data_IF_197558373809
#
_entry.id   IF_197558373809
#
_cell.length_a   1.000
_cell.length_b   1.000
_cell.length_c   1.000
_cell.angle_alpha   90.00
_cell.angle_beta   90.00
_cell.angle_gamma   90.00
#
_symmetry.space_group_name_H-M   'P 1'
#
loop_
_entity.id
_entity.type
_entity.pdbx_description
1 polymer ?
#
# COMPACT_ATOMS: atom_id res chain seq x y z
N UNK A 1 5.61 57.35 45.08
CA UNK A 1 6.61 58.45 44.70
C UNK A 1 6.68 57.57 43.43
N UNK A 2 6.65 58.38 42.32
CA UNK A 2 5.42 59.40 41.90
C UNK A 2 4.58 59.20 40.40
N UNK A 3 3.46 59.85 40.47
CA UNK A 3 2.70 59.65 39.56
C UNK A 3 3.11 60.19 38.64
N UNK A 4 2.99 59.66 37.08
CA UNK A 4 2.64 60.84 35.84
C UNK A 4 2.03 60.81 35.68
N UNK A 5 0.83 61.29 35.50
CA UNK A 5 0.01 61.00 34.42
C UNK A 5 0.19 62.60 32.82
N UNK A 6 -0.02 62.19 31.86
CA UNK A 6 0.06 62.76 30.98
C UNK A 6 -1.26 62.52 29.94
N UNK A 7 -2.35 63.62 29.43
CA UNK A 7 -3.37 64.04 29.19
C UNK A 7 -3.21 64.01 27.66
N UNK A 8 -3.61 62.91 27.08
CA UNK A 8 -4.09 63.60 25.22
C UNK A 8 -5.34 64.33 25.05
N UNK A 9 -4.42 65.23 23.83
CA UNK A 9 -5.32 66.69 23.64
C UNK A 9 -5.34 66.38 21.60
N UNK A 10 -5.77 65.28 21.47
CA UNK A 10 -6.41 65.33 19.54
C UNK A 10 -8.06 65.25 19.82
N UNK A 11 -9.27 65.91 19.92
CA UNK A 11 -10.17 65.10 18.95
C UNK A 11 -10.63 66.10 18.33
N UNK A 12 -11.11 65.38 17.14
CA UNK A 12 -11.78 65.81 15.98
C UNK A 12 -10.80 66.46 14.83
N UNK A 13 -11.04 65.18 13.69
CA UNK A 13 -11.56 65.14 12.62
C UNK A 13 -12.22 64.25 11.43
N UNK A 14 -13.55 64.32 11.69
CA UNK A 14 -14.57 63.30 10.84
C UNK A 14 -13.92 62.97 9.32
N UNK A 15 -13.34 62.28 8.90
CA UNK A 15 -12.91 61.50 7.75
C UNK A 15 -14.08 60.37 7.37
N UNK A 16 -14.65 60.56 6.10
CA UNK A 16 -15.75 59.97 5.30
C UNK A 16 -15.07 58.27 5.29
N UNK A 17 -16.05 57.37 5.61
CA UNK A 17 -15.56 56.10 5.01
C UNK A 17 -15.85 55.67 3.73
N UNK A 18 -14.77 55.31 2.80
CA UNK A 18 -14.42 55.09 1.62
C UNK A 18 -15.60 54.00 1.35
N UNK A 19 -16.85 54.26 -0.13
CA UNK A 19 -17.92 53.66 -0.60
C UNK A 19 -17.15 51.86 -1.22
N UNK A 20 -16.12 51.40 -0.43
CA UNK A 20 -15.04 50.46 -1.04
C UNK A 20 -14.94 49.09 -0.38
N UNK A 21 -15.81 48.79 0.23
CA UNK A 21 -16.03 47.49 1.17
C UNK A 21 -16.82 46.68 1.06
N UNK A 22 -18.26 46.62 -0.45
CA UNK A 22 -18.99 46.22 -0.54
C UNK A 22 -18.43 45.14 -2.00
N UNK A 23 -17.65 45.40 -2.56
CA UNK A 23 -17.39 44.77 -3.43
C UNK A 23 -16.09 43.23 -3.25
N UNK A 24 -15.62 42.89 -2.49
CA UNK A 24 -14.34 41.76 -2.31
C UNK A 24 -15.15 40.82 -1.64
N UNK A 25 -16.65 40.79 -1.00
CA UNK A 25 -17.10 39.65 -0.40
C UNK A 25 -17.66 38.54 -1.85
N UNK A 26 -17.86 39.01 -2.59
CA UNK A 26 -18.62 38.48 -4.07
C UNK A 26 -17.46 38.07 -4.90
N UNK A 27 -16.42 38.15 -4.89
CA UNK A 27 -15.72 37.38 -5.31
C UNK A 27 -14.14 36.45 -4.89
N UNK A 28 -14.55 36.15 -3.39
CA UNK A 28 -13.92 35.01 -3.04
C UNK A 28 -14.21 33.81 -2.99
N UNK A 29 -16.31 34.09 -3.45
CA UNK A 29 -16.77 32.51 -3.58
C UNK A 29 -16.66 32.02 -4.90
N UNK A 30 -16.61 33.11 -6.12
CA UNK A 30 -15.84 32.97 -7.59
C UNK A 30 -14.89 31.96 -7.40
N UNK A 31 -13.71 32.18 -6.96
CA UNK A 31 -12.44 31.59 -6.97
C UNK A 31 -12.13 30.73 -6.52
N UNK A 32 -13.31 29.77 -5.67
CA UNK A 32 -13.28 28.79 -5.21
C UNK A 32 -14.38 27.85 -5.89
N UNK A 33 -15.00 28.18 -6.98
CA UNK A 33 -15.58 27.60 -7.72
C UNK A 33 -14.60 26.93 -8.82
N UNK A 34 -13.21 27.48 -9.18
CA UNK A 34 -11.95 26.85 -9.85
C UNK A 34 -11.42 26.01 -9.45
N UNK A 35 -10.98 25.88 -8.67
CA UNK A 35 -10.14 25.19 -8.18
C UNK A 35 -10.70 23.55 -8.19
N UNK A 36 -11.31 22.91 -9.06
CA UNK A 36 -11.91 21.80 -9.51
C UNK A 36 -10.39 20.75 -10.10
N UNK A 37 -9.53 20.63 -9.15
CA UNK A 37 -8.77 19.71 -8.80
C UNK A 37 -9.29 18.53 -9.42
N UNK A 38 -9.15 17.58 -9.67
CA UNK A 38 -9.68 16.35 -10.39
C UNK A 38 -9.83 15.46 -10.00
N UNK A 39 -10.51 15.36 -8.50
CA UNK A 39 -10.87 14.10 -7.59
C UNK A 39 -11.92 13.30 -8.48
N UNK A 40 -11.72 12.14 -8.31
CA UNK A 40 -12.50 10.92 -9.11
C UNK A 40 -12.91 10.24 -8.17
N UNK A 41 -14.17 9.74 -7.93
CA UNK A 41 -14.71 9.03 -7.29
C UNK A 41 -14.57 7.47 -7.47
N UNK A 42 -14.23 6.38 -6.85
CA UNK A 42 -13.80 5.06 -7.14
C UNK A 42 -14.40 4.82 -8.44
N UNK A 43 -14.90 4.12 -8.93
CA UNK A 43 -15.85 3.40 -9.86
C UNK A 43 -16.59 1.86 -9.02
N UNK A 44 -17.60 2.03 -9.79
CA UNK A 44 -17.83 0.27 -8.61
C UNK A 44 -17.94 -0.30 -9.94
N UNK A 45 -17.17 -1.22 -9.75
CA UNK A 45 -16.65 -2.65 -10.44
C UNK A 45 -17.10 -3.64 -9.92
N UNK A 46 -18.08 -4.61 -10.20
CA UNK A 46 -18.77 -5.75 -9.26
C UNK A 46 -17.20 -6.57 -9.01
N UNK A 47 -17.09 -7.20 -7.73
CA UNK A 47 -15.80 -7.90 -7.50
C UNK A 47 -16.46 -9.50 -7.70
N UNK A 48 -15.29 -10.13 -7.89
CA UNK A 48 -15.10 -11.29 -9.27
C UNK A 48 -14.43 -12.14 -7.77
N UNK A 49 -14.85 -13.37 -7.48
CA UNK A 49 -14.21 -13.60 -6.45
C UNK A 49 -13.49 -14.01 -7.05
N UNK A 50 -11.68 -14.67 -6.25
CA UNK A 50 -10.51 -15.42 -6.30
C UNK A 50 -10.17 -16.27 -5.50
N UNK A 51 -9.92 -17.56 -5.50
CA UNK A 51 -9.17 -18.20 -4.26
C UNK A 51 -8.14 -18.58 -4.27
N UNK A 52 -7.19 -19.26 -3.41
CA UNK A 52 -6.08 -19.65 -3.49
C UNK A 52 -6.13 -20.96 -4.65
N UNK A 53 -5.11 -20.88 -5.30
CA UNK A 53 -4.55 -22.41 -6.08
C UNK A 53 -4.31 -23.69 -4.65
N UNK A 54 -4.39 -24.69 -5.01
CA UNK A 54 -3.90 -25.72 -4.36
C UNK A 54 -2.18 -25.68 -4.28
N UNK A 55 -1.65 -26.18 -3.06
CA UNK A 55 -0.94 -26.20 -2.81
C UNK A 55 0.31 -27.01 -4.39
N UNK A 56 1.15 -26.16 -4.68
CA UNK A 56 2.38 -26.75 -6.05
C UNK A 56 2.73 -28.03 -6.05
N UNK A 57 2.80 -28.64 -7.01
CA UNK A 57 3.33 -30.17 -6.65
C UNK A 57 4.43 -30.32 -7.56
N UNK A 58 4.94 -29.24 -7.72
CA UNK A 58 6.53 -28.93 -8.92
C UNK A 58 7.27 -27.93 -8.17
N UNK A 59 8.24 -27.77 -8.49
CA UNK A 59 9.29 -26.43 -8.70
C UNK A 59 9.99 -26.77 -7.34
N UNK A 60 10.38 -25.44 -6.90
CA UNK A 60 11.80 -25.84 -5.75
C UNK A 60 11.05 -25.58 -4.47
N UNK A 61 9.59 -24.94 -4.27
CA UNK A 61 9.01 -24.72 -2.86
C UNK A 61 8.60 -25.91 -2.51
N UNK A 62 8.20 -26.38 -3.55
CA UNK A 62 7.47 -27.74 -3.62
C UNK A 62 8.67 -29.25 -2.95
N UNK A 63 9.78 -29.35 -3.66
CA UNK A 63 10.47 -29.95 -3.20
C UNK A 63 11.20 -29.67 -1.96
N UNK A 64 11.14 -28.69 -1.42
CA UNK A 64 11.66 -27.97 0.16
C UNK A 64 10.56 -28.38 0.74
N UNK A 65 9.23 -28.60 0.83
CA UNK A 65 8.13 -29.15 1.26
C UNK A 65 8.23 -30.31 1.34
N UNK A 66 8.71 -31.41 0.52
CA UNK A 66 9.05 -32.60 0.69
C UNK A 66 10.25 -33.24 1.23
N UNK A 67 10.92 -32.41 1.29
CA UNK A 67 12.23 -32.75 2.33
C UNK A 67 11.71 -32.30 3.57
N UNK A 68 10.66 -31.24 4.26
CA UNK A 68 10.19 -31.07 5.12
C UNK A 68 9.76 -32.08 6.11
N UNK A 69 8.46 -32.67 5.06
CA UNK A 69 7.77 -33.75 5.33
C UNK A 69 8.48 -35.60 5.61
N UNK A 70 9.41 -35.40 4.63
CA UNK A 70 10.38 -36.60 5.20
C UNK A 70 11.29 -36.69 6.42
N UNK A 71 11.23 -35.24 7.06
CA UNK A 71 11.78 -35.24 8.03
C UNK A 71 11.47 -35.15 9.39
N UNK A 72 10.48 -34.37 9.41
CA UNK A 72 9.41 -34.11 10.40
C UNK A 72 7.96 -35.12 10.42
N UNK A 73 7.91 -35.94 9.33
CA UNK A 73 6.33 -36.72 9.16
C UNK A 73 5.28 -35.66 8.49
N UNK A 74 4.33 -36.49 7.86
CA UNK A 74 3.42 -35.86 6.74
C UNK A 74 2.44 -35.14 7.81
N UNK A 75 1.97 -34.03 7.25
CA UNK A 75 0.88 -33.39 7.77
C UNK A 75 1.72 -32.17 8.86
N UNK A 76 2.53 -32.07 8.69
CA UNK A 76 3.76 -31.78 9.83
C UNK A 76 4.28 -29.87 9.32
N UNK A 77 3.76 -28.90 9.88
CA UNK A 77 4.54 -27.75 10.02
C UNK A 77 6.09 -27.14 10.64
N UNK A 78 6.03 -26.85 9.56
CA UNK A 78 7.72 -26.51 10.47
C UNK A 78 7.75 -24.82 10.19
N UNK A 79 8.58 -24.16 11.20
CA UNK A 79 8.57 -22.46 11.67
C UNK A 79 10.05 -22.36 11.56
N UNK A 80 10.42 -21.22 11.11
CA UNK A 80 11.81 -20.66 11.46
C UNK A 80 11.16 -19.12 11.33
N UNK A 81 11.83 -18.77 12.87
CA UNK A 81 11.84 -17.38 13.53
C UNK A 81 12.75 -15.98 12.59
N UNK A 82 12.25 -15.33 11.80
CA UNK A 82 12.64 -13.90 10.86
C UNK A 82 12.73 -13.01 12.40
N UNK A 83 13.46 -13.00 13.27
CA UNK A 83 13.83 -11.48 14.41
C UNK A 83 14.60 -10.51 13.59
N UNK A 84 15.26 -10.52 12.61
CA UNK A 84 16.13 -10.31 11.37
C UNK A 84 15.33 -8.91 10.35
N UNK A 85 15.79 -7.71 10.43
CA UNK A 85 14.76 -7.06 9.48
C UNK A 85 15.36 -7.11 8.38
N UNK A 86 16.52 -7.20 8.12
CA UNK A 86 16.92 -7.63 6.47
C UNK A 86 16.96 -8.87 6.44
N UNK A 87 16.90 -10.26 6.96
CA UNK A 87 16.87 -11.13 6.58
C UNK A 87 15.03 -11.56 6.22
N UNK A 88 14.01 -10.64 7.24
CA UNK A 88 12.97 -10.62 6.55
C UNK A 88 12.89 -10.25 5.19
N UNK A 89 13.23 -9.19 4.58
CA UNK A 89 12.94 -8.72 3.06
C UNK A 89 13.84 -10.05 2.46
N UNK A 90 15.33 -10.17 2.64
CA UNK A 90 15.87 -11.00 1.94
C UNK A 90 14.45 -12.45 1.66
N UNK A 91 13.72 -12.79 2.88
CA UNK A 91 13.14 -14.12 2.63
C UNK A 91 12.15 -13.79 1.01
N UNK A 92 11.35 -12.59 1.39
CA UNK A 92 9.99 -12.41 1.19
C UNK A 92 10.75 -12.03 -0.70
N UNK A 93 11.96 -11.27 -1.10
CA UNK A 93 12.47 -11.48 -2.22
C UNK A 93 13.00 -13.14 -2.64
N UNK A 94 13.24 -13.70 -1.85
CA UNK A 94 13.76 -15.17 -2.26
C UNK A 94 12.70 -15.88 -2.28
N UNK A 95 11.21 -16.23 -1.77
CA UNK A 95 10.13 -16.47 -2.42
C UNK A 95 9.56 -16.17 -3.26
N UNK A 96 9.33 -14.70 -3.87
CA UNK A 96 9.38 -14.85 -5.32
C UNK A 96 10.14 -15.08 -6.16
N UNK A 97 11.21 -15.11 -6.13
CA UNK A 97 12.27 -15.36 -6.94
C UNK A 97 11.94 -17.06 -7.09
N UNK A 98 11.22 -17.77 -6.50
CA UNK A 98 11.28 -19.37 -5.77
C UNK A 98 10.14 -19.54 -6.11
N UNK A 99 8.98 -19.07 -6.54
CA UNK A 99 7.46 -18.73 -6.78
C UNK A 99 7.54 -19.43 -8.36
N UNK A 100 6.52 -20.55 -8.88
CA UNK A 100 6.28 -21.00 -9.70
C UNK A 100 4.92 -21.12 -10.80
N UNK A 101 3.70 -20.59 -9.59
CA UNK A 101 2.58 -20.77 -9.74
C UNK A 101 1.63 -19.73 -8.85
N UNK A 102 1.96 -19.35 -7.87
CA UNK A 102 1.09 -18.05 -6.80
C UNK A 102 1.46 -17.36 -6.03
N UNK A 103 1.78 -16.14 -6.02
CA UNK A 103 2.34 -15.54 -4.98
C UNK A 103 0.34 -14.52 -4.40
N UNK A 104 0.41 -14.85 -3.29
CA UNK A 104 -0.64 -13.58 -2.48
C UNK A 104 0.07 -13.22 -1.21
N UNK A 105 -0.10 -11.76 -1.26
CA UNK A 105 0.59 -10.60 -0.54
C UNK A 105 -0.67 -10.23 0.06
N UNK A 106 -0.45 -9.60 1.50
CA UNK A 106 -1.34 -9.15 2.39
C UNK A 106 -0.60 -7.69 3.26
N UNK A 107 -0.75 -6.80 3.04
CA UNK A 107 -0.47 -5.68 4.06
C UNK A 107 -1.17 -4.18 4.25
N UNK A 108 -0.80 -4.26 5.66
CA UNK A 108 -1.58 -2.74 6.27
C UNK A 108 -0.96 -1.89 5.82
N UNK A 109 0.56 -1.53 5.86
CA UNK A 109 1.43 -0.13 4.72
C UNK A 109 2.45 -1.04 3.80
N UNK A 110 1.96 -0.20 2.60
CA UNK A 110 3.03 -0.58 1.22
C UNK A 110 3.88 0.57 1.22
N UNK A 111 4.67 1.05 1.00
CA UNK A 111 5.33 2.30 0.85
C UNK A 111 6.00 2.28 -0.27
N UNK A 112 6.29 3.44 -0.67
CA UNK A 112 6.23 3.87 -2.70
C UNK A 112 8.18 3.52 -2.24
N UNK A 113 9.38 3.64 -1.07
CA UNK A 113 10.54 3.82 -0.69
C UNK A 113 11.28 2.42 -0.97
N UNK A 114 12.29 2.83 -1.04
CA UNK A 114 13.16 1.46 -1.63
C UNK A 114 12.99 0.11 -1.86
N UNK A 115 13.06 -0.15 -0.09
CA UNK A 115 12.53 -1.88 -0.22
C UNK A 115 10.92 -2.01 -0.68
N UNK A 116 10.44 -1.14 -0.66
CA UNK A 116 8.93 -1.48 -1.28
C UNK A 116 8.57 -1.67 -2.63
N UNK A 117 9.90 -0.60 -3.82
CA UNK A 117 9.48 -0.67 -4.96
C UNK A 117 10.95 -2.17 -5.19
N UNK A 118 11.53 -2.85 -4.09
CA UNK A 118 12.75 -3.52 -4.44
C UNK A 118 11.38 -5.05 -4.91
N UNK A 119 10.82 -4.85 -3.70
CA UNK A 119 9.79 -6.15 -3.89
C UNK A 119 8.69 -6.15 -4.85
N UNK A 120 8.24 -4.80 -5.18
CA UNK A 120 7.49 -4.97 -6.31
C UNK A 120 8.12 -5.48 -7.75
N UNK A 121 9.27 -4.65 -7.46
CA UNK A 121 10.36 -5.49 -8.85
C UNK A 121 10.06 -7.27 -9.24
N UNK A 122 10.56 -7.45 -7.85
CA UNK A 122 10.13 -9.22 -7.60
C UNK A 122 9.27 -9.65 -8.10
N UNK A 123 7.96 -9.00 -7.56
CA UNK A 123 6.69 -9.55 -7.80
C UNK A 123 6.45 -9.33 -9.54
N UNK A 124 6.88 -8.09 -10.23
CA UNK A 124 6.70 -7.95 -11.54
C UNK A 124 7.35 -9.48 -12.48
N UNK A 125 8.81 -9.60 -11.89
CA UNK A 125 9.53 -10.05 -12.37
C UNK A 125 8.88 -11.74 -12.40
N UNK A 126 7.91 -11.78 -11.06
CA UNK A 126 7.83 -13.61 -11.01
C UNK A 126 6.44 -13.71 -11.59
N UNK A 127 5.66 -12.43 -12.10
CA UNK A 127 4.46 -12.52 -13.14
C UNK A 127 4.84 -12.59 -14.29
N UNK A 128 6.16 -11.99 -14.45
CA UNK A 128 6.62 -12.39 -16.49
C UNK A 128 6.77 -13.67 -16.37
N UNK A 129 6.89 -14.15 -15.25
CA UNK A 129 7.71 -15.89 -15.38
C UNK A 129 6.23 -17.00 -15.40
N UNK A 130 4.85 -15.87 -15.30
CA UNK A 130 3.79 -16.62 -14.98
C UNK A 130 2.92 -17.00 -14.10
N UNK A 131 3.74 -16.36 -13.02
CA UNK A 131 3.31 -16.50 -11.85
C UNK A 131 2.40 -15.44 -11.40
N UNK A 132 0.97 -16.42 -10.61
CA UNK A 132 -0.11 -15.57 -10.43
C UNK A 132 -0.29 -14.59 -9.33
N UNK A 133 0.01 -13.37 -9.22
CA UNK A 133 0.56 -12.38 -8.24
C UNK A 133 -1.04 -11.92 -7.79
N UNK A 134 -1.38 -12.02 -6.67
CA UNK A 134 -2.26 -11.48 -5.59
C UNK A 134 -1.91 -10.15 -4.67
N UNK A 135 -2.29 -9.27 -4.95
CA UNK A 135 -1.98 -8.18 -3.90
C UNK A 135 -3.10 -7.61 -3.10
N UNK A 136 -3.08 -7.72 -1.67
CA UNK A 136 -3.74 -6.63 -1.33
C UNK A 136 -3.12 -5.91 0.22
N UNK A 137 -3.93 -4.71 -0.15
CA UNK A 137 -3.31 -3.43 0.96
C UNK A 137 -4.30 -2.89 1.52
N UNK A 138 -4.10 -2.38 2.67
CA UNK A 138 -5.62 -1.48 2.78
C UNK A 138 -4.63 0.10 2.96
N UNK A 139 -6.31 0.89 2.92
CA UNK A 139 -6.13 2.28 1.79
C UNK A 139 -5.36 3.46 2.89
N UNK A 140 -4.67 2.99 4.17
CA UNK A 140 -4.29 4.05 5.19
C UNK A 140 -3.26 5.08 4.23
N UNK A 141 -2.57 3.78 3.44
CA UNK A 141 -1.52 4.69 2.95
C UNK A 141 -1.18 5.46 2.03
N UNK A 142 -2.56 4.17 0.64
CA UNK A 142 -2.18 3.94 -0.29
C UNK A 142 -2.71 5.40 -1.32
N UNK A 143 -3.13 6.61 -0.47
CA UNK A 143 -4.06 7.52 -1.10
C UNK A 143 -3.52 8.23 -2.53
N UNK A 144 -2.37 8.60 -2.32
CA UNK A 144 -1.43 9.60 -3.47
C UNK A 144 -0.79 8.43 -4.58
N UNK A 145 -1.24 7.03 -4.55
CA UNK A 145 -0.49 5.97 -5.22
C UNK A 145 -1.49 5.68 -6.82
N UNK A 146 -2.88 5.81 -6.84
CA UNK A 146 -3.93 5.56 -7.90
C UNK A 146 -3.28 5.03 -8.98
N UNK A 147 -2.06 6.03 -9.78
CA UNK A 147 -1.56 5.70 -10.81
C UNK A 147 -0.64 4.28 -10.86
N UNK A 148 0.12 4.22 -9.57
CA UNK A 148 0.71 3.17 -9.55
C UNK A 148 0.09 1.92 -9.30
N UNK A 149 -1.17 1.98 -8.41
CA UNK A 149 -1.86 0.81 -8.46
C UNK A 149 -2.54 0.43 -9.35
N UNK A 150 -2.78 1.46 -10.48
CA UNK A 150 -3.20 1.23 -12.02
C UNK A 150 -2.35 0.62 -13.06
N UNK A 151 -0.75 0.97 -12.60
CA UNK A 151 -0.07 0.63 -13.40
C UNK A 151 0.22 -0.93 -13.16
N UNK A 152 0.41 -1.13 -12.04
CA UNK A 152 0.93 -2.69 -11.85
C UNK A 152 -0.61 -3.64 -12.20
N UNK A 153 -1.45 -2.87 -11.76
CA UNK A 153 -2.52 -4.03 -11.62
C UNK A 153 -3.26 -4.11 -13.20
N UNK A 154 -2.20 -3.35 -14.59
CA UNK A 154 -2.47 -3.71 -15.53
C UNK A 154 -1.59 -5.00 -16.47
N UNK A 155 -0.92 -5.44 -15.46
CA UNK A 155 0.21 -6.77 -16.00
C UNK A 155 -0.93 -7.66 -15.94
N UNK A 156 -0.96 -8.64 -16.42
CA UNK A 156 -2.03 -10.00 -16.84
C UNK A 156 -2.06 -10.71 -15.70
N UNK A 157 -0.81 -11.16 -15.36
CA UNK A 157 -0.57 -11.95 -13.81
C UNK A 157 -0.78 -10.93 -12.15
N UNK A 158 -1.52 -9.94 -12.56
CA UNK A 158 -1.12 -9.21 -10.87
C UNK A 158 -2.27 -8.92 -10.86
N UNK A 159 -3.10 -9.07 -10.05
CA UNK A 159 -4.57 -8.64 -9.76
C UNK A 159 -4.34 -7.76 -7.95
N UNK A 160 -4.66 -6.80 -7.67
CA UNK A 160 -4.62 -5.96 -6.90
C UNK A 160 -5.86 -5.55 -6.49
N UNK A 161 -6.16 -5.48 -5.08
CA UNK A 161 -7.19 -4.93 -4.15
C UNK A 161 -6.77 -3.96 -3.18
N UNK A 162 -7.54 -3.07 -2.89
CA UNK A 162 -7.46 -2.24 -1.75
C UNK A 162 -8.65 -2.81 -0.62
N UNK A 163 -8.27 -2.68 0.49
CA UNK A 163 -9.40 -3.17 1.34
C UNK A 163 -9.72 -1.54 2.33
N UNK A 164 -10.92 -1.39 2.03
CA UNK A 164 -11.77 -0.82 3.25
C UNK A 164 -11.37 0.74 2.19
N UNK A 165 -11.23 1.23 1.07
CA UNK A 165 -10.77 2.12 0.30
C UNK A 165 -11.52 3.75 0.68
N UNK A 166 -11.11 4.67 0.69
CA UNK A 166 -11.17 6.28 0.56
C UNK A 166 -12.41 6.27 -0.24
N UNK A 167 -13.20 6.80 -1.25
CA UNK A 167 -14.85 6.60 -1.91
C UNK A 167 -14.14 8.09 -2.64
N UNK A 168 -13.56 8.74 -1.86
CA UNK A 168 -13.31 10.05 -2.26
C UNK A 168 -11.70 10.68 -2.36
N UNK A 169 -11.72 9.91 -3.54
CA UNK A 169 -9.87 10.46 -3.82
C UNK A 169 -9.17 11.68 -3.88
N UNK A 170 -7.85 12.35 -3.81
CA UNK A 170 -7.49 13.66 -4.24
C UNK A 170 -7.22 14.82 -3.40
N UNK A 171 -8.78 15.13 -2.78
CA UNK A 171 -8.73 16.07 -1.74
C UNK A 171 -8.75 15.86 -0.25
N UNK A 172 -8.19 16.38 0.67
CA UNK A 172 -7.93 16.18 1.86
C UNK A 172 -9.57 16.55 2.75
N UNK A 173 -10.14 17.76 1.86
CA UNK A 173 -11.44 17.95 2.74
C UNK A 173 -13.00 17.47 2.31
N UNK A 174 -13.04 16.77 1.28
CA UNK A 174 -13.13 15.44 1.04
C UNK A 174 -13.33 14.08 1.31
N UNK A 175 -12.12 14.18 1.91
CA UNK A 175 -11.77 13.00 2.77
C UNK A 175 -12.45 13.48 4.41
N UNK A 176 -12.29 14.42 4.63
CA UNK A 176 -13.10 14.89 5.86
C UNK A 176 -14.14 14.92 5.90
N UNK A 177 -14.67 15.55 5.20
CA UNK A 177 -16.12 14.97 4.68
C UNK A 177 -16.86 13.83 5.14
N UNK A 178 -16.03 12.80 3.89
CA UNK A 178 -16.22 11.47 4.17
C UNK A 178 -16.20 10.75 5.61
N UNK A 179 -15.26 11.04 6.78
CA UNK A 179 -15.27 10.72 7.40
C UNK A 179 -15.68 10.96 8.53
N UNK A 180 -16.68 12.46 8.63
CA UNK A 180 -17.67 12.63 9.23
C UNK A 180 -18.83 11.94 9.09
N UNK A 181 -18.80 11.12 7.83
CA UNK A 181 -20.44 10.59 7.90
C UNK A 181 -20.09 9.15 8.01
N UNK A 182 -18.77 8.53 7.66
CA UNK A 182 -18.24 7.09 7.65
C UNK A 182 -17.27 6.36 8.26
N UNK A 183 -17.07 7.49 9.37
CA UNK A 183 -16.10 7.43 10.56
C UNK A 183 -15.65 5.96 11.37
N UNK A 184 -17.04 5.16 11.26
CA UNK A 184 -17.19 4.10 11.88
C UNK A 184 -16.22 2.89 11.07
N UNK A 185 -16.44 2.77 9.67
CA UNK A 185 -16.27 2.43 8.76
C UNK A 185 -15.06 2.28 8.38
N UNK A 186 -14.39 3.87 8.10
CA UNK A 186 -13.75 4.02 7.86
C UNK A 186 -12.13 3.78 9.03
N UNK A 187 -12.64 3.04 10.34
CA UNK A 187 -11.84 2.94 11.16
C UNK A 187 -11.61 1.55 11.42
N UNK A 188 -12.48 0.28 10.40
CA UNK A 188 -12.02 -0.68 10.52
C UNK A 188 -11.12 -0.97 9.49
N UNK A 189 -9.58 -1.26 10.00
CA UNK A 189 -8.58 -1.30 9.25
C UNK A 189 -8.07 -2.95 8.96
N UNK A 190 -7.49 -3.52 7.40
CA UNK A 190 -7.06 -4.91 7.84
C UNK A 190 -5.64 -4.62 8.02
N UNK A 191 -5.21 -5.23 9.39
CA UNK A 191 -3.98 -5.00 10.29
C UNK A 191 -2.70 -6.56 9.65
N UNK A 192 -3.48 -7.18 9.02
CA UNK A 192 -2.87 -8.65 8.69
C UNK A 192 -1.44 -8.32 7.87
N UNK A 193 -0.75 -9.05 7.88
CA UNK A 193 0.78 -8.67 7.43
C UNK A 193 1.23 -10.59 6.48
N UNK A 194 0.76 -10.46 5.83
CA UNK A 194 1.56 -12.28 4.90
C UNK A 194 2.16 -12.21 4.03
N UNK A 195 2.68 -13.12 3.26
CA UNK A 195 3.37 -13.50 1.96
C UNK A 195 3.17 -14.87 1.93
N UNK A 196 2.36 -15.49 0.68
CA UNK A 196 2.68 -17.24 0.91
C UNK A 196 3.23 -17.14 -0.82
N UNK A 197 3.61 -18.00 -1.02
CA UNK A 197 4.47 -18.55 -2.22
C UNK A 197 3.81 -20.03 -2.29
N UNK A 198 3.42 -20.09 -3.56
CA UNK A 198 2.90 -21.44 -4.02
C UNK A 198 2.10 -22.27 -3.44
N UNK A 199 1.51 -21.93 -2.16
CA UNK A 199 0.71 -21.96 -1.25
C UNK A 199 1.47 -23.03 -0.08
N UNK A 200 2.49 -23.81 -0.40
CA UNK A 200 3.24 -24.46 0.24
C UNK A 200 3.76 -23.87 1.51
N UNK A 201 4.28 -22.35 1.15
CA UNK A 201 5.63 -21.48 2.07
C UNK A 201 4.93 -20.41 2.31
N UNK A 202 4.48 -19.73 3.70
CA UNK A 202 4.32 -18.43 4.34
C UNK A 202 5.14 -17.51 4.96
N UNK A 203 5.05 -16.37 5.18
CA UNK A 203 5.36 -15.83 5.99
C UNK A 203 4.11 -14.99 6.86
N UNK A 204 4.29 -15.06 7.93
CA UNK A 204 3.36 -13.96 8.71
C UNK A 204 4.09 -13.33 9.70
N UNK A 205 3.80 -12.22 10.03
CA UNK A 205 4.05 -10.87 11.48
C UNK A 205 3.29 -9.73 11.44
N UNK A 206 4.52 -9.13 11.60
CA UNK A 206 3.91 -7.63 12.50
C UNK A 206 4.81 -6.77 11.33
N UNK A 207 5.95 -6.87 10.35
CA UNK A 207 6.29 -6.13 9.89
C UNK A 207 5.40 -5.52 8.08
N UNK A 208 5.29 -4.15 7.75
CA UNK A 208 4.65 -3.86 6.90
C UNK A 208 5.84 -3.98 5.69
N UNK A 209 5.66 -3.17 4.50
CA UNK A 209 6.61 -3.11 3.70
C UNK A 209 6.86 -1.70 3.35
N UNK A 210 7.94 -1.51 3.78
CA UNK A 210 8.87 -0.39 3.72
C UNK A 210 10.29 -0.09 4.57
N UNK A 211 10.91 0.72 3.98
CA UNK A 211 12.68 1.41 4.71
C UNK A 211 12.68 0.98 6.30
N UNK A 212 11.60 1.44 7.12
CA UNK A 212 11.89 1.37 8.72
C UNK A 212 11.62 -0.16 9.06
N UNK A 213 11.42 -1.19 8.02
CA UNK A 213 10.99 -2.04 8.65
C UNK A 213 12.19 -3.15 8.35
N UNK A 214 12.41 -2.72 7.39
CA UNK A 214 13.64 -3.93 7.07
C UNK A 214 15.34 -3.33 7.01
N UNK A 215 15.56 -2.33 8.17
CA UNK A 215 16.63 -1.88 8.48
C UNK A 215 17.25 -0.90 7.74
N UNK A 216 16.65 0.19 6.78
CA UNK A 216 16.78 1.06 5.89
C UNK A 216 16.37 2.80 6.50
N UNK A 217 15.70 2.09 7.63
CA UNK A 217 15.08 3.91 7.58
C UNK A 217 16.10 4.33 8.17
N UNK A 218 15.48 5.68 7.72
CA UNK A 218 16.94 6.93 8.14
C UNK A 218 17.06 7.24 9.59
N UNK A 219 15.40 7.82 10.20
CA UNK A 219 15.68 8.02 11.75
C UNK A 219 14.92 7.44 12.50
N UNK A 220 14.52 6.02 11.96
CA UNK A 220 14.18 4.92 13.13
C UNK A 220 13.90 3.63 12.64
N UNK A 221 14.35 2.63 13.09
CA UNK A 221 13.32 1.12 12.62
C UNK A 221 13.22 0.33 13.52
N UNK A 222 11.98 0.05 12.82
CA UNK A 222 11.12 -1.06 13.94
C UNK A 222 12.06 -2.71 14.10
N UNK A 223 11.55 -2.98 15.57
CA UNK A 223 11.95 -4.10 15.50
C UNK A 223 10.43 -4.89 15.77
N UNK A 224 10.59 -6.02 14.99
CA UNK A 224 9.56 -7.31 14.96
C UNK A 224 9.94 -8.65 14.87
N UNK A 225 8.70 -9.50 14.83
CA UNK A 225 9.09 -10.71 14.60
C UNK A 225 8.37 -11.62 13.86
N UNK A 226 8.93 -12.36 12.70
CA UNK A 226 8.22 -12.75 11.93
C UNK A 226 8.26 -14.47 11.62
N UNK A 227 7.69 -15.50 11.00
CA UNK A 227 7.93 -16.47 10.47
C UNK A 227 7.31 -16.89 9.21
N UNK A 228 8.60 -17.45 9.09
CA UNK A 228 8.55 -18.77 7.83
C UNK A 228 7.53 -19.62 8.01
N UNK A 229 7.02 -20.23 7.33
CA UNK A 229 6.38 -21.40 7.54
C UNK A 229 6.37 -22.37 6.27
N UNK A 230 6.14 -23.68 6.50
CA UNK A 230 5.98 -24.21 5.41
C UNK A 230 4.93 -25.55 5.95
N UNK A 231 4.28 -26.53 4.97
CA UNK A 231 3.61 -27.11 5.37
C UNK A 231 1.77 -26.71 5.53
N UNK A 232 0.73 -27.48 6.28
CA UNK A 232 -0.27 -27.67 6.23
C UNK A 232 -1.02 -25.98 6.70
N UNK A 233 -0.23 -25.64 7.49
CA UNK A 233 -0.25 -24.13 8.15
C UNK A 233 -0.30 -22.92 7.11
N UNK A 234 0.56 -23.01 5.92
CA UNK A 234 0.54 -22.48 4.93
C UNK A 234 -0.82 -22.42 4.17
N UNK A 235 -1.67 -23.45 4.15
CA UNK A 235 -2.19 -23.53 3.78
C UNK A 235 -3.93 -22.41 4.11
N UNK A 236 -3.95 -22.82 5.72
CA UNK A 236 -4.70 -21.82 6.05
C UNK A 236 -4.23 -20.37 6.20
N UNK A 237 -3.42 -19.84 6.17
CA UNK A 237 -2.97 -18.56 6.49
C UNK A 237 -3.59 -18.29 4.72
N UNK A 238 -3.34 -19.13 3.75
CA UNK A 238 -4.34 -18.85 2.63
C UNK A 238 -5.34 -18.73 2.46
N UNK A 239 -6.04 -19.64 3.23
CA UNK A 239 -7.64 -19.85 3.18
C UNK A 239 -8.04 -18.07 4.41
N UNK A 240 -7.16 -17.41 5.00
CA UNK A 240 -7.17 -16.39 5.95
C UNK A 240 -7.00 -15.27 4.58
N UNK A 241 -6.54 -15.41 3.89
CA UNK A 241 -6.61 -14.54 2.88
C UNK A 241 -7.42 -14.38 2.25
N UNK A 242 -7.98 -15.51 1.51
CA UNK A 242 -9.22 -15.44 0.77
C UNK A 242 -10.28 -14.83 1.84
N UNK A 243 -10.37 -14.85 2.64
CA UNK A 243 -11.35 -14.18 3.54
C UNK A 243 -11.79 -12.94 3.34
N UNK A 244 -10.29 -12.30 2.93
CA UNK A 244 -10.08 -10.67 3.37
C UNK A 244 -9.72 -10.53 1.24
N UNK A 245 -9.99 -11.13 0.79
CA UNK A 245 -9.68 -10.86 -0.57
C UNK A 245 -11.34 -10.73 -1.16
N UNK A 246 -12.19 -11.60 -0.75
CA UNK A 246 -13.31 -11.73 -1.41
C UNK A 246 -14.29 -10.69 -0.44
N UNK A 247 -13.69 -9.92 0.61
CA UNK A 247 -14.74 -9.20 1.02
C UNK A 247 -15.24 -8.32 0.65
N UNK A 248 -16.36 -7.76 1.01
CA UNK A 248 -17.16 -6.52 0.38
C UNK A 248 -16.42 -5.54 0.08
N UNK A 249 -15.49 -5.11 1.31
CA UNK A 249 -14.72 -4.23 1.32
C UNK A 249 -12.90 -3.87 0.55
N UNK A 250 -13.18 -5.11 -0.27
CA UNK A 250 -12.18 -5.49 -0.92
C UNK A 250 -12.42 -4.79 -2.25
N UNK A 251 -11.69 -3.67 -2.64
CA UNK A 251 -12.05 -3.09 -4.06
C UNK A 251 -11.13 -3.37 -5.18
N UNK A 252 -11.65 -3.80 -6.07
CA UNK A 252 -10.13 -3.74 -7.45
C UNK A 252 -9.43 -3.07 -7.96
N UNK A 253 -8.10 -3.08 -8.14
CA UNK A 253 -7.26 -2.28 -8.40
C UNK A 253 -7.75 -1.33 -9.98
N UNK A 254 -8.79 -2.03 -10.76
CA UNK A 254 -9.00 -1.21 -11.56
C UNK A 254 -9.95 0.06 -11.37
N UNK A 255 -10.29 0.16 -10.44
CA UNK A 255 -11.34 0.79 -9.98
C UNK A 255 -10.85 2.46 -9.36
N UNK A 256 -9.73 2.11 -9.22
CA UNK A 256 -8.60 3.24 -8.77
C UNK A 256 -7.90 3.74 -10.31
N UNK A 257 -8.23 3.41 -11.70
CA UNK A 257 -7.86 3.84 -12.58
C UNK A 257 -8.44 5.63 -13.32
N UNK A 258 -8.16 6.34 -12.82
CA UNK A 258 -8.62 7.76 -13.33
C UNK A 258 -9.50 7.62 -14.48
N UNK A 259 -10.14 8.41 -14.91
CA UNK A 259 -10.73 8.74 -16.33
C UNK A 259 -9.74 9.46 -17.11
N UNK A 260 -9.96 8.56 -18.00
CA UNK A 260 -8.88 8.76 -19.64
C UNK A 260 -7.07 8.38 -19.37
N UNK A 261 -6.77 8.26 -17.95
CA UNK A 261 -5.83 7.31 -17.42
C UNK A 261 -5.24 5.84 -18.11
N UNK A 262 -4.17 5.96 -19.21
CA UNK A 262 -3.63 5.14 -19.87
C UNK A 262 -2.36 4.61 -18.94
N UNK A 263 -2.25 3.72 -18.33
CA UNK A 263 -1.56 3.15 -17.31
C UNK A 263 0.08 2.81 -18.07
N UNK A 264 1.34 3.28 -18.12
CA UNK A 264 2.30 2.73 -18.31
C UNK A 264 2.24 0.99 -18.58
N UNK A 265 2.88 1.03 -19.92
CA UNK A 265 3.17 -0.59 -20.01
C UNK A 265 4.29 -1.14 -19.54
N UNK A 266 3.93 -2.61 -18.65
CA UNK A 266 4.59 -3.32 -17.51
C UNK A 266 6.53 -3.02 -17.72
N UNK A 267 6.67 -2.87 -18.79
CA UNK A 267 8.19 -2.88 -18.87
C UNK A 267 8.86 -1.48 -18.75
N UNK A 268 7.89 -0.38 -18.81
CA UNK A 268 8.20 1.09 -18.77
C UNK A 268 8.53 1.11 -17.09
N UNK A 269 7.26 0.23 -16.25
CA UNK A 269 7.33 0.40 -15.16
C UNK A 269 8.17 -0.22 -14.46
N UNK A 270 8.72 -1.31 -15.07
CA UNK A 270 10.25 -2.24 -14.21
C UNK A 270 11.52 -1.41 -14.77
N UNK A 271 11.13 -0.51 -15.75
CA UNK A 271 12.43 0.07 -15.90
C UNK A 271 12.68 1.01 -15.30
N UNK A 272 11.55 1.81 -15.05
CA UNK A 272 11.41 3.19 -14.04
C UNK A 272 11.97 2.63 -12.75
N UNK A 273 11.23 1.37 -11.89
CA UNK A 273 11.92 0.53 -10.98
C UNK A 273 13.39 0.87 -10.68
N UNK A 274 13.53 -0.02 -11.43
CA UNK A 274 15.20 -0.50 -11.79
C UNK A 274 16.56 0.52 -12.27
N UNK A 275 15.91 1.94 -12.61
CA UNK A 275 16.75 3.05 -12.79
C UNK A 275 16.30 3.74 -11.38
N UNK A 276 15.30 3.63 -10.41
CA UNK A 276 15.21 4.51 -9.29
C UNK A 276 15.90 3.75 -8.07
N UNK A 277 15.84 2.57 -8.19
CA UNK A 277 17.24 1.11 -7.30
C UNK A 277 18.48 1.82 -7.83
N UNK A 278 18.96 1.82 -9.31
CA UNK A 278 20.33 2.30 -9.37
C UNK A 278 20.59 3.82 -8.55
N UNK A 279 19.80 4.58 -9.12
CA UNK A 279 19.85 5.81 -8.36
C UNK A 279 20.37 5.52 -6.82
N UNK A 280 19.41 5.33 -6.20
CA UNK A 280 19.65 4.80 -4.59
C UNK A 280 21.32 4.09 -4.73
N UNK A 281 21.44 3.04 -5.00
CA UNK A 281 22.69 2.87 -5.00
C UNK A 281 23.60 3.75 -5.08
N UNK A 282 23.81 4.20 -5.84
CA UNK A 282 24.73 5.35 -6.28
C UNK A 282 24.85 6.05 -5.29
N UNK A 283 23.68 6.88 -4.47
CA UNK A 283 24.11 8.03 -3.74
C UNK A 283 24.28 7.04 -2.29
N UNK A 284 24.34 6.24 -2.16
CA UNK A 284 24.47 4.97 -0.93
C UNK A 284 26.47 5.10 -0.89
N UNK A 285 26.72 4.86 -1.84
CA UNK A 285 28.47 5.02 -2.66
C UNK A 285 29.22 6.60 -2.52
N UNK A 286 28.33 7.39 -2.81
CA UNK A 286 28.51 8.55 -2.57
C UNK A 286 29.45 9.73 -1.67
#
# INVERSE_FOLDING_TARGET
>A
MTSFNLDNPFAAAGVGKPAWRSLSWLLIPGLLLLSGCASHQLRDIPLIPGYAQPPSQSGPLFQVTQQIEAQNGVGKSTYLALPDNLDALRWRLLLADLATETIDAQYYLWNGDESGRLLALHLIEAADRGVRVRLLVDDVFTIDSDSNIAALNSHPNIEIRIFNPWQKRGSAWRRATEYLGASRQLNQRMHNKLFVADNPVAIVGGRNIGNPYFGFGEHYNFRDLEVVTAGPVAIDISHSFDLYWNDDWAVTGEAFTPPGYEPPSTDAIRKILQLELQAADRLEQA
#
